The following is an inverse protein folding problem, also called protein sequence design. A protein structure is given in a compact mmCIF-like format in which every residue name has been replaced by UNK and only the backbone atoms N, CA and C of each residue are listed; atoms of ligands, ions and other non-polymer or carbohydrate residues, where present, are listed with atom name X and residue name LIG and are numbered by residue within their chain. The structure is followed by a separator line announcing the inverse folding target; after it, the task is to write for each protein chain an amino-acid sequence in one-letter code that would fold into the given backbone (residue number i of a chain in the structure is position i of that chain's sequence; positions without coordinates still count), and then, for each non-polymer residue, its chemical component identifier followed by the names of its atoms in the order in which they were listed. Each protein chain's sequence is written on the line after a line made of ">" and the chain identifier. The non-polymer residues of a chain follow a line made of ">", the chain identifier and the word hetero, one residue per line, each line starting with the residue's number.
data_IF_803369262244
#
_entry.id   IF_803369262244
#
_cell.length_a   1.000
_cell.length_b   1.000
_cell.length_c   1.000
_cell.angle_alpha   90.00
_cell.angle_beta   90.00
_cell.angle_gamma   90.00
#
_symmetry.space_group_name_H-M   'P 1'
#
loop_
_entity.id
_entity.type
_entity.pdbx_description
1 polymer ?
#
# COMPACT_ATOMS: atom_id res chain seq x y z
N UNK A 1 -16.86 5.98 -7.77
CA UNK A 1 -15.47 5.54 -8.59
C UNK A 1 -14.49 5.58 -7.50
N UNK A 2 -14.14 4.37 -7.07
CA UNK A 2 -13.22 4.96 -6.19
C UNK A 2 -11.48 5.01 -7.00
N UNK A 3 -11.14 6.25 -7.19
CA UNK A 3 -9.68 5.95 -8.33
C UNK A 3 -8.76 5.81 -7.24
N UNK A 4 -8.45 4.45 -7.23
CA UNK A 4 -7.32 3.66 -7.03
C UNK A 4 -5.88 4.92 -7.15
N UNK A 5 -5.33 5.42 -6.54
CA UNK A 5 -4.16 6.12 -7.04
C UNK A 5 -3.08 5.09 -8.03
N UNK A 6 -3.19 4.81 -9.34
CA UNK A 6 -2.30 4.20 -9.99
C UNK A 6 -0.83 4.01 -9.95
N UNK A 7 -0.81 6.01 -9.58
CA UNK A 7 0.59 6.32 -9.52
C UNK A 7 1.47 6.25 -7.91
N UNK A 8 2.84 6.66 -8.24
CA UNK A 8 3.56 6.99 -6.67
C UNK A 8 3.08 8.45 -6.51
N UNK A 9 2.94 9.01 -7.22
CA UNK A 9 3.00 10.86 -7.06
C UNK A 9 1.37 10.82 -6.56
N UNK A 10 0.22 10.18 -7.23
CA UNK A 10 -0.99 9.82 -6.62
C UNK A 10 -0.84 9.53 -5.57
N UNK A 11 -0.29 8.41 -4.90
CA UNK A 11 -0.24 7.80 -3.24
C UNK A 11 0.67 8.30 -2.77
N UNK A 12 1.07 9.36 -3.02
CA UNK A 12 2.13 10.66 -2.00
C UNK A 12 1.07 11.32 -1.82
N UNK A 13 0.57 12.03 -2.73
CA UNK A 13 -0.93 13.16 -2.89
C UNK A 13 -1.77 12.99 -1.97
N UNK A 14 -2.37 11.63 -2.32
CA UNK A 14 -3.33 10.77 -1.28
C UNK A 14 -3.00 10.90 0.12
N UNK A 15 -2.42 10.25 0.28
CA UNK A 15 -1.67 10.15 1.86
C UNK A 15 -1.45 11.61 2.49
N UNK A 16 -1.20 12.81 1.75
CA UNK A 16 -0.63 13.89 2.58
C UNK A 16 -1.48 14.75 2.67
N UNK A 17 -2.52 14.65 1.85
CA UNK A 17 -4.79 15.37 2.05
C UNK A 17 -5.34 14.35 2.96
N UNK A 18 -5.05 13.00 3.07
CA UNK A 18 -5.61 12.44 3.79
C UNK A 18 -4.95 12.73 5.28
N UNK A 19 -3.78 12.99 6.02
CA UNK A 19 -3.00 13.73 6.53
C UNK A 19 -3.28 14.91 6.94
N UNK A 20 -4.02 15.44 6.64
CA UNK A 20 -4.31 17.15 6.02
C UNK A 20 -2.87 17.60 6.48
N UNK A 21 -1.91 17.61 5.44
CA UNK A 21 -0.62 18.65 5.78
C UNK A 21 -0.59 19.13 4.39
N UNK A 22 -0.36 20.40 4.09
CA UNK A 22 0.05 21.00 3.29
C UNK A 22 1.58 20.78 2.11
N UNK A 23 1.61 21.19 1.17
CA UNK A 23 2.48 20.57 0.40
C UNK A 23 4.14 21.55 0.81
N UNK A 24 3.63 22.55 1.39
CA UNK A 24 4.66 23.85 2.07
C UNK A 24 4.93 23.34 3.22
N UNK A 25 4.17 22.29 3.98
CA UNK A 25 4.80 21.87 5.57
C UNK A 25 5.45 19.95 5.28
N UNK A 26 5.01 20.00 4.12
CA UNK A 26 6.00 18.39 4.04
C UNK A 26 6.95 18.64 3.10
N UNK A 27 6.99 19.69 2.56
CA UNK A 27 8.42 19.89 1.61
C UNK A 27 9.19 20.40 2.23
N UNK A 28 8.93 20.91 3.51
CA UNK A 28 10.07 21.83 4.31
C UNK A 28 10.49 19.95 4.90
N UNK A 29 9.47 19.70 5.56
CA UNK A 29 9.85 18.19 6.59
C UNK A 29 10.42 17.39 5.69
N UNK A 30 10.40 17.41 4.00
CA UNK A 30 11.10 16.07 3.25
C UNK A 30 12.60 17.31 3.01
N UNK A 31 12.82 18.06 2.86
CA UNK A 31 13.94 18.96 3.03
C UNK A 31 13.99 19.03 1.63
N UNK A 32 12.89 19.29 0.87
CA UNK A 32 13.07 19.32 -0.45
C UNK A 32 12.44 20.90 -1.07
N UNK A 33 12.12 21.21 -2.27
CA UNK A 33 11.37 22.45 -2.53
C UNK A 33 9.97 22.22 -2.76
N UNK A 34 9.00 22.90 -2.56
CA UNK A 34 7.49 22.70 -2.95
C UNK A 34 7.04 22.61 -4.47
N UNK A 35 7.91 22.95 -5.26
CA UNK A 35 7.94 23.04 -6.73
C UNK A 35 8.67 21.25 -7.31
N UNK A 36 9.67 20.76 -6.14
CA UNK A 36 10.20 19.55 -6.76
C UNK A 36 8.77 18.37 -5.73
N UNK A 37 8.33 18.69 -4.81
CA UNK A 37 6.94 17.60 -4.31
C UNK A 37 6.11 17.90 -5.41
N UNK A 38 5.48 19.55 -5.75
CA UNK A 38 4.43 19.49 -6.66
C UNK A 38 4.64 18.32 -7.81
N UNK A 39 5.77 18.27 -8.93
CA UNK A 39 5.59 17.52 -9.80
C UNK A 39 6.30 16.03 -9.69
N UNK A 40 6.65 15.60 -7.97
CA UNK A 40 6.36 14.23 -7.47
C UNK A 40 5.16 13.85 -7.64
N UNK A 41 3.74 14.69 -7.04
CA UNK A 41 2.80 14.32 -6.91
C UNK A 41 1.48 14.64 -7.86
N UNK A 42 2.09 15.39 -9.25
CA UNK A 42 1.20 15.85 -10.19
C UNK A 42 1.62 15.71 -11.40
N UNK A 43 3.21 15.58 -11.95
CA UNK A 43 4.14 15.38 -13.12
C UNK A 43 4.89 14.10 -13.47
N UNK A 44 4.32 13.13 -12.52
CA UNK A 44 5.25 11.67 -12.50
C UNK A 44 6.31 12.02 -12.33
N UNK A 45 7.15 12.61 -11.65
CA UNK A 45 8.96 13.26 -11.45
C UNK A 45 9.12 12.51 -10.33
N UNK A 46 10.04 10.99 -10.55
CA UNK A 46 10.65 10.44 -9.42
C UNK A 46 11.61 11.23 -8.96
N UNK A 47 11.20 10.73 -7.45
CA UNK A 47 12.17 11.28 -6.58
C UNK A 47 13.48 10.04 -6.31
N UNK A 48 14.20 11.08 -5.72
CA UNK A 48 15.53 10.38 -5.30
C UNK A 48 14.95 8.87 -3.65
N UNK A 49 15.90 8.01 -4.20
CA UNK A 49 15.35 7.27 -2.65
C UNK A 49 15.25 7.82 -1.52
N UNK A 50 16.07 8.50 -0.88
CA UNK A 50 16.26 9.46 0.13
C UNK A 50 14.85 10.41 0.28
N UNK A 51 14.70 10.97 -0.94
CA UNK A 51 13.32 11.64 -0.68
C UNK A 51 12.30 10.63 -0.76
N UNK A 52 12.20 9.81 -1.29
CA UNK A 52 11.55 8.55 -0.97
C UNK A 52 11.35 8.23 0.08
N UNK A 53 12.23 7.72 0.81
CA UNK A 53 12.34 7.29 2.34
C UNK A 53 11.43 7.77 3.10
N UNK A 54 11.53 9.70 3.03
CA UNK A 54 11.37 10.33 3.95
C UNK A 54 10.12 10.84 3.28
N UNK A 55 9.45 10.40 2.46
CA UNK A 55 7.91 11.03 2.47
C UNK A 55 7.27 10.16 2.94
N UNK A 56 7.70 8.64 2.52
CA UNK A 56 6.82 6.95 2.92
C UNK A 56 6.99 7.16 4.68
N UNK A 57 7.74 7.72 5.44
CA UNK A 57 8.04 7.68 6.59
C UNK A 57 6.96 8.46 7.19
N UNK A 58 7.30 9.81 6.54
CA UNK A 58 6.55 11.15 7.55
C UNK A 58 4.90 10.75 6.69
N UNK A 59 4.54 10.24 6.07
CA UNK A 59 3.49 9.95 5.65
C UNK A 59 2.44 8.39 6.02
N UNK A 60 3.18 8.25 6.48
CA UNK A 60 3.02 6.58 7.52
C UNK A 60 3.00 5.74 5.99
N UNK A 61 2.73 5.78 5.16
CA UNK A 61 2.71 4.79 3.87
C UNK A 61 3.26 3.59 4.02
N UNK A 62 2.23 3.01 3.28
CA UNK A 62 2.63 1.21 3.61
C UNK A 62 3.60 1.08 2.28
N UNK A 63 4.83 0.28 2.62
CA UNK A 63 5.59 -0.28 1.16
C UNK A 63 4.99 -0.75 -0.09
N UNK A 64 4.06 -1.59 0.89
CA UNK A 64 3.52 -2.36 -0.25
C UNK A 64 1.77 -1.63 -0.90
N UNK A 65 1.58 -0.31 -0.26
CA UNK A 65 1.15 0.53 -0.84
C UNK A 65 1.89 1.34 -2.58
N UNK A 66 3.23 1.39 -2.39
CA UNK A 66 3.65 1.74 -3.48
C UNK A 66 4.26 0.75 -4.55
N UNK A 67 4.94 -0.42 -4.21
CA UNK A 67 5.48 -1.43 -4.57
C UNK A 67 4.19 -2.49 -4.83
N UNK A 68 3.37 -3.05 -4.47
CA UNK A 68 2.40 -3.80 -4.51
C UNK A 68 0.94 -3.36 -4.36
N UNK A 69 0.64 -2.19 -5.71
CA UNK A 69 -0.94 -1.50 -5.40
C UNK A 69 -1.77 -1.85 -5.75
N UNK A 70 -1.91 -3.40 -6.33
CA UNK A 70 -2.53 -4.32 -6.66
C UNK A 70 -2.79 -5.18 -5.61
N UNK A 71 -2.27 -5.68 -4.34
CA UNK A 71 -2.61 -5.83 -3.17
C UNK A 71 -3.97 -5.18 -2.49
N UNK A 72 -5.11 -5.55 -2.43
CA UNK A 72 -5.94 -5.07 -1.36
C UNK A 72 -5.02 -4.69 -0.06
N UNK A 73 -5.55 -3.31 1.10
CA UNK A 73 -5.31 -2.90 1.72
C UNK A 73 -5.44 -4.02 3.20
N UNK A 74 -5.15 -3.47 3.92
CA UNK A 74 -4.94 -4.23 5.73
C UNK A 74 -6.33 -5.15 5.95
N UNK A 75 -7.28 -4.50 5.39
CA UNK A 75 -8.94 -4.64 5.65
C UNK A 75 -9.10 -6.04 4.56
N UNK A 76 -8.03 -6.51 3.53
CA UNK A 76 -8.46 -7.29 2.83
C UNK A 76 -9.02 -8.79 3.87
N UNK A 77 -9.81 -9.64 3.08
CA UNK A 77 -10.24 -10.98 3.31
C UNK A 77 -9.06 -11.94 3.50
N UNK A 78 -8.23 -11.59 3.14
CA UNK A 78 -7.02 -12.12 3.15
C UNK A 78 -6.34 -12.09 3.85
N UNK A 79 -5.93 -10.87 4.95
CA UNK A 79 -5.07 -10.68 5.63
C UNK A 79 -6.29 -10.63 7.13
N UNK A 80 -7.45 -10.87 6.84
CA UNK A 80 -8.65 -11.34 8.16
C UNK A 80 -8.29 -12.81 8.23
N UNK A 81 -8.27 -13.51 6.81
CA UNK A 81 -7.96 -14.85 6.92
C UNK A 81 -6.41 -15.13 7.63
N UNK A 82 -5.42 -14.64 7.21
CA UNK A 82 -4.06 -14.85 7.80
C UNK A 82 -4.19 -14.30 9.74
N UNK A 83 -5.06 -13.67 9.94
CA UNK A 83 -5.51 -13.25 11.62
C UNK A 83 -5.70 -14.46 12.11
N UNK A 84 -6.96 -14.87 11.38
CA UNK A 84 -7.87 -16.25 11.83
C UNK A 84 -6.93 -17.56 11.77
N UNK A 85 -6.20 -17.86 11.09
CA UNK A 85 -4.56 -18.87 10.82
C UNK A 85 -3.21 -18.58 11.78
N UNK A 86 -3.25 -17.85 12.34
CA UNK A 86 -2.66 -17.71 13.47
C UNK A 86 -2.48 -17.97 15.11
N UNK A 87 -4.43 -18.14 14.75
CA UNK A 87 -4.90 -18.90 16.46
C UNK A 87 -5.03 -20.08 15.87
N UNK A 88 -5.16 -20.71 14.70
CA UNK A 88 -5.33 -22.38 14.83
C UNK A 88 -3.92 -23.04 15.08
N UNK A 89 -4.36 -24.15 15.93
CA UNK A 89 -3.58 -25.74 16.02
C UNK A 89 -3.00 -25.75 14.78
N UNK A 90 -1.89 -26.98 15.08
CA UNK A 90 -1.29 -27.59 13.98
C UNK A 90 -2.32 -28.64 13.11
N UNK A 91 -3.27 -29.19 13.72
CA UNK A 91 -4.07 -30.22 13.02
C UNK A 91 -5.25 -28.94 12.31
N UNK A 92 -5.73 -28.16 12.49
CA UNK A 92 -6.51 -27.22 12.25
C UNK A 92 -6.18 -26.64 10.99
N UNK A 93 -4.76 -26.29 10.70
CA UNK A 93 -4.14 -25.37 10.02
C UNK A 93 -3.69 -26.97 8.56
N UNK A 94 -3.52 -27.97 9.08
CA UNK A 94 -3.84 -28.82 7.87
C UNK A 94 -5.06 -29.52 7.04
N UNK A 95 -5.96 -29.21 8.05
CA UNK A 95 -7.31 -29.09 7.60
C UNK A 95 -8.21 -27.91 6.55
N UNK A 96 -7.44 -26.72 7.31
CA UNK A 96 -7.33 -25.82 6.04
C UNK A 96 -7.02 -25.70 4.80
N UNK A 97 -5.80 -26.20 5.01
CA UNK A 97 -4.63 -26.54 3.78
C UNK A 97 -5.33 -27.20 2.86
N UNK A 98 -5.71 -28.07 3.18
CA UNK A 98 -6.24 -29.53 2.51
C UNK A 98 -7.55 -28.80 1.72
N UNK A 99 -8.54 -28.13 2.67
CA UNK A 99 -9.46 -27.30 1.92
C UNK A 99 -8.89 -26.41 0.86
N UNK A 100 -8.26 -25.29 1.13
CA UNK A 100 -7.88 -24.57 0.36
C UNK A 100 -7.38 -24.97 -0.98
N UNK A 101 -6.40 -26.91 -1.16
CA UNK A 101 -5.75 -26.70 -2.29
C UNK A 101 -6.86 -28.08 -2.58
N UNK A 102 -8.42 -28.58 -2.60
CA UNK A 102 -9.24 -28.67 -3.40
C UNK A 102 -10.25 -27.47 -3.73
N UNK A 103 -10.20 -26.21 -3.12
CA UNK A 103 -10.96 -25.04 -3.91
C UNK A 103 -10.31 -24.81 -5.50
N UNK A 104 -8.66 -24.21 -4.91
CA UNK A 104 -8.16 -24.19 -6.29
C UNK A 104 -7.93 -25.57 -6.84
N UNK A 105 -7.85 -26.70 -6.68
CA UNK A 105 -7.54 -28.14 -7.90
C UNK A 105 -8.95 -28.07 -8.35
N UNK A 106 -10.27 -27.70 -8.26
CA UNK A 106 -11.60 -27.41 -8.64
C UNK A 106 -12.22 -26.43 -8.98
N UNK A 107 -11.74 -25.02 -8.73
CA UNK A 107 -11.39 -24.22 -9.98
C UNK A 107 -11.56 -24.23 -11.86
N UNK A 108 -12.83 -23.78 -11.73
CA UNK A 108 -13.43 -23.55 -13.27
C UNK A 108 -11.87 -22.99 -13.67
N UNK A 109 -10.95 -23.34 -15.11
CA UNK A 109 -10.33 -22.56 -15.59
C UNK A 109 -10.53 -21.53 -16.20
N UNK A 110 -10.20 -20.35 -16.10
CA UNK A 110 -10.39 -18.68 -16.51
C UNK A 110 -10.64 -18.50 -17.74
#
# INVERSE_FOLDING_TARGET
>A
MHNKPETLGCIIKAAREHAGITIEALAEKANITERYLYRIENEGKKPSFDVLHKLVRELNISADSIFHPEKPSKDSEVENLLRMLSACDERSLEVVKATAKALIDTAPEK
#
